data_IF_778597454188
#
_entry.id   IF_778597454188
#
_cell.length_a   1.000
_cell.length_b   1.000
_cell.length_c   1.000
_cell.angle_alpha   90.00
_cell.angle_beta   90.00
_cell.angle_gamma   90.00
#
_symmetry.space_group_name_H-M   'P 1'
#
loop_
_entity.id
_entity.type
_entity.pdbx_description
1 polymer ?
#
# COMPACT_ATOMS: atom_id res chain seq x y z
N UNK A 1 12.92 -3.99 -24.89
CA UNK A 1 13.04 -2.97 -24.31
C UNK A 1 14.02 -3.01 -23.15
N UNK A 2 15.16 -2.25 -23.13
CA UNK A 2 16.38 -2.58 -22.34
C UNK A 2 15.95 -1.62 -21.15
N UNK A 3 16.91 -1.96 -19.80
CA UNK A 3 16.26 -1.55 -18.29
C UNK A 3 16.61 0.32 -18.37
N UNK A 4 17.86 0.05 -18.74
CA UNK A 4 17.96 1.43 -19.39
C UNK A 4 17.15 2.51 -19.92
N UNK A 5 16.22 2.37 -20.54
CA UNK A 5 15.23 3.03 -21.27
C UNK A 5 14.00 3.32 -20.40
N UNK A 6 14.03 2.16 -19.84
CA UNK A 6 12.97 2.19 -18.80
C UNK A 6 13.27 3.11 -17.10
N UNK A 7 14.07 3.47 -17.05
CA UNK A 7 14.71 4.03 -16.11
C UNK A 7 15.29 5.22 -16.18
N UNK A 8 15.60 5.50 -17.57
CA UNK A 8 15.68 6.88 -17.79
C UNK A 8 14.23 7.54 -18.06
N UNK A 9 13.00 6.61 -19.04
CA UNK A 9 11.64 7.54 -19.28
C UNK A 9 11.05 7.43 -17.76
N UNK A 10 11.11 6.94 -16.69
CA UNK A 10 10.19 7.09 -15.21
C UNK A 10 11.60 8.06 -14.66
N UNK A 11 12.47 8.54 -14.79
CA UNK A 11 13.15 9.53 -14.40
C UNK A 11 13.00 11.33 -15.11
N UNK A 12 12.33 10.71 -16.57
CA UNK A 12 12.24 12.09 -17.13
C UNK A 12 10.46 12.50 -16.67
N UNK A 13 9.93 11.48 -16.36
CA UNK A 13 8.57 11.35 -16.22
C UNK A 13 8.52 12.02 -14.93
N UNK A 14 9.29 11.42 -13.54
CA UNK A 14 9.53 12.16 -12.54
C UNK A 14 10.00 13.57 -12.44
N UNK A 15 10.97 13.83 -13.46
CA UNK A 15 11.63 15.22 -13.48
C UNK A 15 10.47 16.26 -13.85
N UNK A 16 9.04 15.44 -14.85
CA UNK A 16 8.23 16.55 -15.93
C UNK A 16 7.51 16.63 -14.57
N UNK A 17 6.91 16.03 -13.75
CA UNK A 17 6.20 15.77 -12.74
C UNK A 17 6.72 16.97 -11.89
N UNK A 18 8.07 17.16 -11.56
CA UNK A 18 8.32 17.60 -10.20
C UNK A 18 8.76 19.43 -11.16
N UNK A 19 8.52 19.61 -12.20
CA UNK A 19 8.16 20.91 -13.06
C UNK A 19 6.67 21.59 -12.92
N UNK A 20 6.20 20.42 -13.15
CA UNK A 20 4.15 21.14 -13.27
C UNK A 20 4.06 22.51 -12.49
N UNK A 21 3.31 23.60 -13.15
CA UNK A 21 2.90 24.92 -12.65
C UNK A 21 2.00 24.51 -11.01
N UNK A 22 1.25 23.57 -11.28
CA UNK A 22 0.80 23.00 -9.47
C UNK A 22 1.60 23.35 -9.02
N UNK A 23 3.21 23.22 -8.41
CA UNK A 23 4.21 23.72 -7.51
C UNK A 23 4.33 24.77 -7.58
N UNK A 24 4.54 25.60 -8.30
CA UNK A 24 4.60 27.02 -8.29
C UNK A 24 3.52 28.11 -7.35
N UNK A 25 2.66 27.44 -7.38
CA UNK A 25 0.52 28.12 -6.92
C UNK A 25 0.29 27.35 -5.61
N UNK A 26 1.18 26.25 -5.11
CA UNK A 26 0.29 25.91 -4.30
C UNK A 26 0.63 26.84 -2.79
N UNK A 27 0.51 27.91 -2.50
CA UNK A 27 0.75 28.54 -1.25
C UNK A 27 0.16 27.99 0.45
N UNK A 28 -0.74 26.89 0.03
CA UNK A 28 -1.08 27.06 1.32
C UNK A 28 -1.03 25.37 2.04
N UNK A 29 0.06 24.39 1.60
CA UNK A 29 0.89 23.29 2.22
C UNK A 29 -0.80 22.10 1.93
N UNK A 30 -1.33 22.31 1.08
CA UNK A 30 -2.42 21.52 0.87
C UNK A 30 -1.73 20.49 -0.25
N UNK A 31 -0.65 20.77 -0.70
CA UNK A 31 -0.24 19.63 -1.73
C UNK A 31 -0.11 18.12 -1.16
N UNK A 32 0.17 17.77 0.39
CA UNK A 32 0.54 16.18 0.72
C UNK A 32 -1.44 15.82 0.75
N UNK A 33 -2.20 16.76 1.09
CA UNK A 33 -3.33 16.51 0.80
C UNK A 33 -4.30 15.44 -0.23
N UNK A 34 -3.75 16.94 -1.41
CA UNK A 34 -4.12 16.66 -2.36
C UNK A 34 -3.50 15.06 -3.17
N UNK A 35 -2.10 14.71 -2.82
CA UNK A 35 -1.66 13.71 -3.12
C UNK A 35 -2.14 12.71 -2.82
N UNK A 36 -2.61 12.89 -1.13
CA UNK A 36 -3.29 11.53 -0.36
C UNK A 36 -4.88 11.25 -0.98
N UNK A 37 -5.57 12.64 -1.18
CA UNK A 37 -6.78 11.68 -1.58
C UNK A 37 -7.15 11.84 -2.72
N UNK A 38 -6.38 12.56 -3.73
CA UNK A 38 -6.25 12.23 -5.38
C UNK A 38 -5.61 10.89 -5.64
N UNK A 39 -4.54 10.15 -4.77
CA UNK A 39 -3.46 9.06 -5.33
C UNK A 39 -3.89 8.02 -4.52
N UNK A 40 -3.69 8.49 -3.45
CA UNK A 40 -3.48 7.14 -2.46
C UNK A 40 -4.82 6.60 -2.07
N UNK A 41 -5.39 7.78 -1.85
CA UNK A 41 -6.53 7.44 -1.33
C UNK A 41 -7.74 6.26 -2.51
N UNK A 42 -7.67 6.74 -3.80
CA UNK A 42 -7.94 5.66 -4.63
C UNK A 42 -7.12 4.32 -5.43
N UNK A 43 -5.73 4.68 -5.07
CA UNK A 43 -5.11 3.59 -4.91
C UNK A 43 -5.26 2.48 -3.92
N UNK A 44 -5.72 2.96 -2.51
CA UNK A 44 -5.82 1.98 -1.53
C UNK A 44 -7.29 1.42 -1.49
N UNK A 45 -8.24 2.20 -2.56
CA UNK A 45 -9.28 1.86 -2.83
C UNK A 45 -9.45 0.50 -3.40
N UNK A 46 -9.10 0.51 -4.49
CA UNK A 46 -8.26 -0.63 -5.55
C UNK A 46 -7.95 -1.74 -5.01
N UNK A 47 -6.90 -1.81 -4.27
CA UNK A 47 -6.28 -1.86 -3.54
C UNK A 47 -7.15 -3.28 -2.68
N UNK A 48 -8.00 -2.70 -1.76
CA UNK A 48 -9.10 -3.08 -1.03
C UNK A 48 -10.18 -3.52 -1.89
N UNK A 49 -10.45 -3.60 -3.00
CA UNK A 49 -11.18 -3.91 -3.80
C UNK A 49 -10.65 -5.53 -4.36
N UNK A 50 -9.44 -5.30 -4.62
CA UNK A 50 -8.54 -6.46 -4.78
C UNK A 50 -8.33 -7.71 -3.89
N UNK A 51 -8.38 -7.19 -3.06
CA UNK A 51 -8.05 -7.63 -1.40
C UNK A 51 -9.17 -8.39 -1.52
N UNK A 52 -10.77 -7.77 -1.32
CA UNK A 52 -11.76 -8.92 -1.01
C UNK A 52 -12.38 -9.29 -2.32
N UNK A 53 -11.48 -9.52 -3.57
CA UNK A 53 -11.86 -10.37 -4.57
C UNK A 53 -11.10 -11.40 -4.34
N UNK A 54 -9.90 -11.11 -3.95
CA UNK A 54 -8.66 -12.71 -3.09
C UNK A 54 -9.21 -13.52 -2.39
N UNK A 55 -9.73 -12.57 -1.35
CA UNK A 55 -9.79 -13.25 0.00
C UNK A 55 -11.03 -14.11 -0.19
N UNK A 56 -11.91 -13.59 -1.06
CA UNK A 56 -13.40 -14.24 -0.90
C UNK A 56 -13.10 -16.20 -2.00
N UNK A 57 -11.67 -15.78 -2.54
CA UNK A 57 -11.50 -17.31 -3.54
C UNK A 57 -10.41 -18.02 -2.60
N UNK A 58 -9.90 -17.82 -1.75
CA UNK A 58 -9.48 -18.14 -0.55
C UNK A 58 -7.72 -18.01 -1.19
N UNK A 59 -7.59 -17.48 -2.12
CA UNK A 59 -5.92 -17.08 -2.75
C UNK A 59 -4.87 -16.82 -1.82
N UNK A 60 -5.24 -16.40 -0.85
CA UNK A 60 -3.48 -15.44 0.18
C UNK A 60 -3.12 -17.31 1.01
N UNK A 61 -3.54 -18.22 0.63
CA UNK A 61 -2.75 -19.20 1.27
C UNK A 61 -1.55 -19.18 0.80
N UNK A 62 -1.30 -18.52 -0.29
CA UNK A 62 0.24 -18.70 -1.13
C UNK A 62 1.00 -17.45 -0.37
N UNK A 63 1.93 -17.39 0.19
CA UNK A 63 2.93 -16.56 0.77
C UNK A 63 3.18 -15.69 -0.21
N UNK A 64 3.58 -15.83 -1.48
CA UNK A 64 4.12 -14.80 -2.50
C UNK A 64 3.11 -14.37 -3.29
N UNK A 65 2.07 -15.00 -3.11
CA UNK A 65 0.73 -13.91 -3.44
C UNK A 65 0.74 -12.77 -2.57
N UNK A 66 0.36 -13.41 -1.06
CA UNK A 66 0.37 -12.69 -0.12
C UNK A 66 1.36 -11.03 -0.28
N UNK A 67 2.47 -11.21 -0.32
CA UNK A 67 4.00 -10.78 0.01
C UNK A 67 3.73 -9.80 -0.98
N UNK A 68 3.41 -9.96 -2.61
CA UNK A 68 3.85 -9.50 -3.52
C UNK A 68 2.22 -8.10 -3.80
N UNK A 69 1.61 -8.46 -3.45
CA UNK A 69 0.63 -7.70 -3.11
C UNK A 69 0.19 -6.82 -2.24
N UNK A 70 0.64 -7.23 -0.96
CA UNK A 70 1.12 -6.05 0.11
C UNK A 70 2.24 -5.08 -0.46
N UNK A 71 3.33 -5.84 -1.12
CA UNK A 71 4.01 -4.69 -1.14
C UNK A 71 4.11 -4.02 -1.97
N UNK A 72 2.97 -3.99 -3.44
CA UNK A 72 2.51 -3.32 -4.09
C UNK A 72 1.49 -2.19 -3.27
N UNK A 73 0.22 -2.76 -2.81
CA UNK A 73 -0.36 -2.04 -1.82
C UNK A 73 -0.01 -0.65 -0.92
N UNK A 74 1.02 -1.12 -0.52
CA UNK A 74 1.92 -0.41 0.28
C UNK A 74 3.00 1.15 -0.13
N UNK A 75 2.78 0.51 -1.61
CA UNK A 75 4.06 1.65 -2.43
C UNK A 75 3.24 3.10 -1.75
N UNK A 76 2.12 3.04 -2.29
CA UNK A 76 1.05 4.11 -2.43
C UNK A 76 1.21 5.16 -1.18
N UNK A 77 0.61 4.31 0.10
CA UNK A 77 0.86 5.39 1.80
C UNK A 77 2.12 5.26 2.01
N UNK A 78 3.26 5.16 1.78
CA UNK A 78 4.75 5.38 1.40
C UNK A 78 5.16 6.27 0.81
N UNK A 79 4.68 6.19 -0.07
CA UNK A 79 5.21 7.84 -0.96
C UNK A 79 4.32 8.91 -0.66
N UNK A 80 3.05 8.57 -0.05
CA UNK A 80 2.39 9.75 0.56
C UNK A 80 2.90 9.89 1.47
N UNK A 81 3.12 9.40 2.50
CA UNK A 81 4.29 9.83 3.68
C UNK A 81 4.99 10.27 3.67
N UNK A 82 5.91 10.26 2.49
CA UNK A 82 7.30 10.86 2.00
C UNK A 82 6.82 12.37 1.76
N UNK A 83 5.83 12.56 0.87
CA UNK A 83 5.15 13.67 0.40
C UNK A 83 4.38 14.53 1.64
N UNK A 84 4.01 14.09 2.25
CA UNK A 84 3.77 14.80 3.59
C UNK A 84 4.63 15.30 4.60
N UNK A 85 5.88 14.29 4.70
CA UNK A 85 7.14 15.36 5.46
C UNK A 85 7.81 15.79 4.67
N UNK A 86 7.69 16.32 3.26
CA UNK A 86 8.30 17.32 2.63
C UNK A 86 7.38 18.42 2.54
N UNK A 87 6.15 18.15 2.78
CA UNK A 87 4.83 19.34 3.03
C UNK A 87 4.92 19.94 4.71
N UNK A 88 5.46 20.18 5.25
CA UNK A 88 5.68 20.05 6.57
C UNK A 88 4.68 22.36 6.79
N UNK A 89 4.14 23.04 5.96
CA UNK A 89 4.03 23.72 5.85
C UNK A 89 2.27 24.76 6.78
N UNK A 90 1.43 23.60 7.08
CA UNK A 90 0.50 23.12 7.78
C UNK A 90 0.62 21.99 8.37
N UNK A 91 0.59 22.52 9.85
CA UNK A 91 0.50 21.11 10.82
C UNK A 91 -0.62 20.50 10.94
N UNK A 92 -1.45 20.83 10.70
CA UNK A 92 -3.14 20.39 10.58
C UNK A 92 -2.92 19.34 9.83
N UNK A 93 -2.96 19.81 8.02
CA UNK A 93 -2.20 19.00 7.14
C UNK A 93 -1.79 18.04 6.82
N UNK A 94 -0.77 18.20 7.46
CA UNK A 94 0.37 16.97 8.03
C UNK A 94 0.09 16.12 8.81
N UNK A 95 -0.56 16.43 9.61
CA UNK A 95 -1.14 15.25 10.54
C UNK A 95 -2.04 14.72 9.83
N UNK A 96 -3.29 14.96 9.49
CA UNK A 96 -4.21 14.49 8.68
C UNK A 96 -3.44 13.64 7.83
N UNK A 97 -2.67 13.74 6.82
CA UNK A 97 -2.03 13.70 5.90
C UNK A 97 -1.49 11.91 6.15
N UNK A 98 -0.12 12.39 7.39
CA UNK A 98 0.25 10.93 8.25
C UNK A 98 -0.53 10.52 8.53
N UNK A 99 -1.57 10.93 9.35
CA UNK A 99 -2.67 9.77 10.15
C UNK A 99 -3.40 8.91 9.19
N UNK A 100 -3.87 9.52 7.73
CA UNK A 100 -4.45 8.75 6.49
C UNK A 100 -3.35 7.49 5.92
N UNK A 101 -1.94 8.41 5.97
CA UNK A 101 -1.37 7.20 5.06
C UNK A 101 -0.96 6.10 6.04
N UNK A 102 -0.69 6.81 7.42
CA UNK A 102 -0.26 5.63 8.14
C UNK A 102 -1.56 4.24 8.27
N UNK A 103 -2.81 4.55 8.56
CA UNK A 103 -3.86 4.30 8.50
C UNK A 103 -3.64 3.32 7.32
N UNK A 104 -3.61 3.89 5.57
CA UNK A 104 -3.75 2.60 4.36
C UNK A 104 -2.57 2.27 4.29
N UNK A 105 -1.36 2.50 5.33
CA UNK A 105 0.23 1.54 4.98
C UNK A 105 -0.32 0.51 6.03
N UNK A 106 -1.42 0.63 7.20
CA UNK A 106 -1.46 -1.05 8.06
C UNK A 106 -2.49 -1.97 7.00
N UNK A 107 -3.42 -0.99 6.39
CA UNK A 107 -4.60 -1.62 5.63
C UNK A 107 -3.74 -2.63 4.16
N UNK A 108 -2.96 -1.65 4.02
CA UNK A 108 -2.26 -2.72 2.83
C UNK A 108 -1.66 -3.69 3.26
N UNK A 109 -1.87 -4.27 4.43
CA UNK A 109 -0.88 -5.89 4.74
C UNK A 109 -1.87 -6.51 5.26
N UNK A 110 -3.32 -6.07 4.98
CA UNK A 110 -4.37 -7.47 5.13
C UNK A 110 -4.02 -8.37 4.36
N UNK A 111 -3.38 -8.41 3.38
CA UNK A 111 -3.27 -9.85 2.70
C UNK A 111 -2.16 -10.71 2.89
N UNK A 112 -0.84 -9.89 3.87
CA UNK A 112 -0.27 -11.37 4.77
C UNK A 112 -0.72 -11.45 6.00
N UNK A 113 -2.14 -10.49 6.71
CA UNK A 113 -2.60 -10.77 7.86
C UNK A 113 -3.55 -11.86 7.39
N UNK A 114 -3.98 -12.34 6.46
CA UNK A 114 -4.56 -13.11 5.62
C UNK A 114 -3.83 -14.32 5.59
N UNK A 115 -2.59 -14.28 4.80
CA UNK A 115 -2.18 -15.61 4.66
C UNK A 115 -1.20 -16.23 6.29
N UNK A 116 -1.50 -15.24 7.17
CA UNK A 116 -0.81 -15.70 8.57
C UNK A 116 -2.01 -17.19 9.06
N UNK A 117 -3.01 -16.30 9.17
CA UNK A 117 -4.57 -16.52 9.65
C UNK A 117 -4.99 -18.17 9.04
N UNK A 118 -4.47 -18.08 7.70
CA UNK A 118 -4.30 -19.61 6.99
C UNK A 118 -3.28 -20.44 7.23
N UNK A 119 -2.39 -19.87 7.45
CA UNK A 119 -0.96 -20.87 7.98
C UNK A 119 -1.69 -21.03 9.79
N UNK A 120 -2.34 -20.24 10.71
CA UNK A 120 -2.61 -20.94 12.62
C UNK A 120 -3.90 -21.68 11.92
N UNK A 121 -4.74 -21.66 10.66
CA UNK A 121 -5.63 -22.85 10.79
C UNK A 121 -5.21 -24.18 10.24
N UNK A 122 -4.44 -24.20 9.23
CA UNK A 122 -3.21 -25.45 8.99
C UNK A 122 -3.11 -26.23 9.93
N UNK A 123 -1.99 -25.13 10.91
CA UNK A 123 -1.55 -25.64 11.59
C UNK A 123 -1.93 -26.77 13.15
N UNK A 124 -3.30 -25.67 13.59
CA UNK A 124 -4.60 -26.24 14.07
C UNK A 124 -4.83 -27.76 13.50
N UNK A 125 -5.45 -27.35 12.60
CA UNK A 125 -5.59 -28.47 12.20
C UNK A 125 -4.90 -29.89 11.71
N UNK A 126 -3.35 -29.57 11.69
CA UNK A 126 -2.84 -30.95 11.73
C UNK A 126 -2.53 -31.58 13.54
N UNK A 127 -2.54 -30.19 14.24
CA UNK A 127 -3.00 -30.69 15.75
C UNK A 127 -3.29 -31.90 16.19
N UNK A 128 -4.79 -31.19 15.90
CA UNK A 128 -5.88 -32.22 16.17
C UNK A 128 -5.88 -33.27 15.20
N UNK A 129 -5.49 -33.87 14.22
CA UNK A 129 -5.38 -34.84 13.22
C UNK A 129 -4.67 -35.41 14.08
N UNK A 130 -3.46 -34.95 14.35
CA UNK A 130 -2.29 -35.93 15.30
C UNK A 130 -2.94 -36.65 16.79
N UNK A 131 -3.63 -35.73 17.45
CA UNK A 131 -4.12 -36.18 18.75
C UNK A 131 -5.13 -37.13 18.54
N UNK A 132 -5.43 -37.23 17.16
CA UNK A 132 -6.83 -37.89 16.78
C UNK A 132 -6.59 -39.49 16.00
N UNK A 133 -5.08 -39.38 15.91
CA UNK A 133 -4.48 -40.66 15.06
C UNK A 133 -4.53 -41.83 16.51
N UNK A 134 -4.93 -43.23 15.99
CA UNK A 134 -5.01 -43.92 17.06
C UNK A 134 -3.10 -44.36 17.18
N UNK A 135 -2.83 -45.10 18.34
CA UNK A 135 -0.93 -45.12 18.84
C UNK A 135 -0.88 -46.31 17.57
#
# INVERSE_FOLDING_TARGET
MRAETVFTTLAALALLAASAPAWASNYDGMLALFFTFYLVAPWSALHLLVFALLALFDRYRSRKLALWHSAIAAAGPIVGLFVALIDYRDPEFLWLAIGVNTLLLVLAFLPMGMHAIHRHRAARRGAAADASAPP
#
